data_IF_363950046079
#
_entry.id   IF_363950046079
#
_cell.length_a   1.000
_cell.length_b   1.000
_cell.length_c   1.000
_cell.angle_alpha   90.00
_cell.angle_beta   90.00
_cell.angle_gamma   90.00
#
_symmetry.space_group_name_H-M   'P 1'
#
loop_
_entity.id
_entity.type
_entity.pdbx_description
1 polymer ?
#
# COMPACT_ATOMS: atom_id res chain seq x y z
N UNK A 1 -52.38 20.93 -34.52
CA UNK A 1 -51.71 19.92 -34.23
C UNK A 1 -50.60 20.44 -33.86
N UNK A 2 -49.74 20.61 -32.59
CA UNK A 2 -48.46 20.94 -32.42
C UNK A 2 -47.56 19.43 -31.58
N UNK A 3 -46.88 19.30 -31.94
CA UNK A 3 -46.21 17.83 -31.95
C UNK A 3 -44.61 18.49 -30.76
N UNK A 4 -44.53 18.29 -29.44
CA UNK A 4 -43.63 18.54 -28.62
C UNK A 4 -42.56 17.28 -28.81
N UNK A 5 -41.24 17.86 -29.33
CA UNK A 5 -40.52 16.59 -29.16
C UNK A 5 -39.32 16.94 -28.23
N UNK A 6 -40.10 15.84 -27.18
CA UNK A 6 -39.04 15.56 -25.97
C UNK A 6 -37.66 15.63 -26.09
N UNK A 7 -36.76 16.23 -25.89
CA UNK A 7 -35.05 15.92 -26.03
C UNK A 7 -34.81 15.10 -24.89
N UNK A 8 -34.70 13.98 -24.39
CA UNK A 8 -34.14 13.11 -23.23
C UNK A 8 -32.64 13.37 -23.44
N UNK A 9 -32.50 13.66 -22.62
CA UNK A 9 -30.54 14.42 -22.23
C UNK A 9 -29.97 12.77 -21.62
N UNK A 10 -29.52 12.09 -22.10
CA UNK A 10 -29.09 10.76 -21.51
C UNK A 10 -27.74 11.36 -20.40
N UNK A 11 -27.80 11.61 -19.40
CA UNK A 11 -26.36 11.85 -18.65
C UNK A 11 -25.60 10.63 -18.58
N UNK A 12 -24.33 10.58 -19.39
CA UNK A 12 -23.31 9.23 -19.53
C UNK A 12 -22.73 9.46 -18.14
N UNK A 13 -22.85 8.77 -16.91
CA UNK A 13 -22.18 8.80 -15.88
C UNK A 13 -20.70 7.89 -16.51
N UNK A 14 -20.37 8.68 -16.47
CA UNK A 14 -18.32 8.11 -16.73
C UNK A 14 -18.03 7.43 -15.11
N UNK A 15 -18.44 6.68 -14.69
CA UNK A 15 -17.63 5.48 -13.68
C UNK A 15 -16.17 5.55 -13.97
N UNK A 16 -15.37 6.24 -13.25
CA UNK A 16 -14.07 6.23 -13.29
C UNK A 16 -13.32 4.97 -13.10
N UNK A 17 -13.43 4.06 -13.13
CA UNK A 17 -13.03 2.63 -12.29
C UNK A 17 -11.58 3.18 -12.66
N UNK A 18 -11.12 2.89 -10.78
CA UNK A 18 -9.52 3.38 -11.13
C UNK A 18 -8.76 1.87 -12.05
N UNK A 19 -7.48 1.73 -13.21
CA UNK A 19 -7.20 0.94 -13.48
C UNK A 19 -6.09 0.00 -13.05
N UNK A 20 -6.96 -1.25 -12.84
CA UNK A 20 -5.91 -2.13 -11.97
C UNK A 20 -4.24 -1.47 -12.25
N UNK A 21 -3.46 -1.78 -11.12
CA UNK A 21 -2.14 -1.70 -11.40
C UNK A 21 -1.43 -2.89 -11.35
N UNK A 22 -0.49 -2.75 -12.84
CA UNK A 22 0.33 -4.00 -12.72
C UNK A 22 1.29 -4.29 -11.66
N UNK A 23 1.56 -5.36 -10.79
CA UNK A 23 2.48 -5.26 -9.77
C UNK A 23 3.63 -5.61 -10.55
N UNK A 24 5.14 -5.05 -9.90
CA UNK A 24 5.86 -4.90 -10.74
C UNK A 24 6.53 -6.47 -10.27
N UNK A 25 7.28 -7.71 -11.35
CA UNK A 25 7.74 -8.66 -11.75
C UNK A 25 8.54 -9.20 -10.53
N UNK A 26 8.89 -8.46 -9.87
CA UNK A 26 9.81 -9.05 -8.82
C UNK A 26 8.93 -8.92 -7.40
N UNK A 27 8.16 -9.07 -7.26
CA UNK A 27 7.01 -8.78 -6.04
C UNK A 27 5.65 -9.41 -6.24
N UNK A 28 5.16 -10.28 -5.59
CA UNK A 28 3.82 -11.32 -5.44
C UNK A 28 2.72 -10.92 -4.66
N UNK A 29 1.65 -11.49 -4.50
CA UNK A 29 0.88 -10.83 -4.32
C UNK A 29 0.07 -11.98 -3.08
N UNK A 30 1.17 -12.00 -2.06
CA UNK A 30 1.00 -13.22 -0.55
C UNK A 30 2.12 -12.69 0.37
N UNK A 31 1.30 -13.61 1.62
CA UNK A 31 1.50 -13.39 2.76
C UNK A 31 1.05 -11.89 3.37
N UNK A 32 -0.12 -11.77 2.94
CA UNK A 32 -0.91 -10.59 3.70
C UNK A 32 -2.81 -11.17 4.12
N UNK A 33 -3.13 -10.39 4.23
CA UNK A 33 -4.85 -10.90 4.48
C UNK A 33 -5.67 -9.99 4.79
N UNK A 34 -6.75 -9.53 4.40
CA UNK A 34 -7.59 -8.46 4.69
C UNK A 34 -8.34 -8.88 5.72
N UNK A 35 -8.62 -8.39 6.99
CA UNK A 35 -9.45 -8.40 7.97
C UNK A 35 -9.81 -7.42 9.05
N UNK A 36 -11.02 -7.33 8.95
CA UNK A 36 -11.60 -6.19 9.75
C UNK A 36 -11.44 -5.13 9.60
N UNK A 37 -11.74 -4.52 8.35
CA UNK A 37 -11.39 -3.31 7.50
C UNK A 37 -10.09 -3.13 7.38
N UNK A 38 -9.03 -3.87 8.00
CA UNK A 38 -7.05 -3.87 8.20
C UNK A 38 -6.84 -4.62 7.10
N UNK A 39 -5.51 -4.53 7.08
CA UNK A 39 -4.67 -5.35 6.35
C UNK A 39 -3.35 -6.30 7.11
N UNK A 40 -3.36 -7.32 7.37
CA UNK A 40 -2.13 -7.67 8.07
C UNK A 40 -0.99 -8.40 7.24
N UNK A 41 0.04 -8.23 7.04
CA UNK A 41 1.20 -7.96 6.66
C UNK A 41 1.71 -9.43 7.48
N UNK A 42 1.89 -10.50 6.87
CA UNK A 42 2.40 -11.78 7.77
C UNK A 42 3.80 -12.22 7.08
N UNK A 43 4.51 -12.47 8.51
CA UNK A 43 5.82 -12.82 7.69
C UNK A 43 5.81 -14.30 7.36
N UNK A 44 6.53 -14.58 5.96
CA UNK A 44 6.59 -15.90 5.62
C UNK A 44 7.28 -16.55 6.18
N UNK A 45 7.11 -17.83 5.80
CA UNK A 45 7.75 -19.12 7.03
C UNK A 45 9.26 -19.50 6.79
N UNK A 46 9.69 -19.05 5.89
CA UNK A 46 11.20 -19.24 5.41
C UNK A 46 12.29 -17.98 5.26
N UNK A 47 12.21 -17.16 5.66
CA UNK A 47 12.80 -16.07 5.63
C UNK A 47 13.76 -15.69 6.29
N UNK A 48 15.15 -15.90 5.86
CA UNK A 48 16.70 -16.01 6.29
C UNK A 48 16.57 -14.68 7.56
N UNK A 49 16.20 -13.92 7.01
CA UNK A 49 16.96 -12.33 7.78
C UNK A 49 15.87 -11.69 8.89
N UNK A 50 14.71 -12.70 9.60
CA UNK A 50 13.73 -12.40 10.41
C UNK A 50 12.71 -11.08 9.83
N UNK A 51 12.97 -10.26 8.57
CA UNK A 51 12.59 -9.47 8.10
C UNK A 51 11.91 -10.03 6.41
N UNK A 52 10.90 -8.88 6.21
CA UNK A 52 10.06 -9.17 4.83
C UNK A 52 10.13 -7.68 4.24
N UNK A 53 9.65 -7.22 3.09
CA UNK A 53 9.54 -6.07 2.59
C UNK A 53 8.13 -6.25 1.88
N UNK A 54 7.40 -5.37 1.97
CA UNK A 54 6.16 -5.08 1.42
C UNK A 54 5.86 -4.13 0.46
N UNK A 55 5.72 -4.09 -0.27
CA UNK A 55 5.12 -2.72 -1.35
C UNK A 55 3.51 -2.36 -1.41
N UNK A 56 3.25 -1.71 -1.02
CA UNK A 56 1.61 -0.91 -0.77
C UNK A 56 1.08 -0.18 -1.75
N UNK A 57 0.73 -0.39 -2.70
CA UNK A 57 0.36 1.13 -3.44
C UNK A 57 -1.22 1.34 -3.32
N UNK A 58 -1.51 2.84 -3.36
CA UNK A 58 -3.12 3.51 -3.30
C UNK A 58 -3.42 3.35 -4.70
N UNK A 59 -4.37 2.46 -4.58
CA UNK A 59 -5.45 2.04 -5.63
C UNK A 59 -6.67 3.24 -5.56
N UNK A 60 -7.16 3.81 -4.65
CA UNK A 60 -7.79 4.92 -4.23
C UNK A 60 -8.25 6.30 -5.06
N UNK A 61 -8.81 6.79 -5.49
CA UNK A 61 -8.87 8.25 -6.11
C UNK A 61 -8.65 9.43 -5.48
N UNK A 62 -8.05 8.89 -3.92
CA UNK A 62 -8.08 9.90 -3.14
C UNK A 62 -6.71 9.72 -2.05
N UNK A 63 -6.16 10.78 -1.53
CA UNK A 63 -5.38 10.25 -0.47
C UNK A 63 -5.57 9.98 0.59
N UNK A 64 -4.77 8.67 1.42
CA UNK A 64 -4.96 7.95 2.50
C UNK A 64 -3.74 8.05 3.48
N UNK A 65 -4.07 7.95 4.54
CA UNK A 65 -3.31 7.30 5.89
C UNK A 65 -3.24 5.85 6.05
N UNK A 66 -2.01 5.56 5.93
CA UNK A 66 -1.77 3.61 6.38
C UNK A 66 -1.51 4.08 7.72
N UNK A 67 -2.19 3.60 8.89
CA UNK A 67 -2.14 3.68 10.29
C UNK A 67 -1.91 2.03 11.08
N UNK A 68 -0.41 1.81 11.97
CA UNK A 68 -0.36 0.64 12.48
C UNK A 68 -1.15 0.96 14.10
N UNK A 69 -2.20 -0.16 14.04
CA UNK A 69 -3.29 0.15 15.52
C UNK A 69 -2.10 -0.05 16.58
N UNK A 70 -1.84 0.70 17.30
CA UNK A 70 -1.40 0.66 18.67
C UNK A 70 -2.04 0.96 19.81
N UNK A 71 -1.85 0.44 20.75
CA UNK A 71 -2.39 0.66 22.36
C UNK A 71 -2.02 1.91 22.54
N UNK A 72 -0.19 1.76 22.67
CA UNK A 72 0.41 2.14 23.21
C UNK A 72 1.90 3.03 21.98
N UNK A 73 1.11 4.71 21.87
CA UNK A 73 2.11 5.68 21.02
C UNK A 73 3.50 5.50 21.50
N UNK A 74 4.66 4.79 21.83
CA UNK A 74 5.55 5.04 21.98
C UNK A 74 6.31 6.18 20.66
N UNK A 75 7.24 6.97 21.46
CA UNK A 75 7.22 8.23 20.78
C UNK A 75 8.35 8.56 19.73
N UNK A 76 8.82 7.16 18.84
CA UNK A 76 9.89 6.94 17.92
C UNK A 76 10.18 6.51 16.77
N UNK A 77 8.77 5.69 16.38
CA UNK A 77 8.85 5.48 14.71
C UNK A 77 7.30 6.15 14.63
N UNK A 78 7.14 6.70 13.55
CA UNK A 78 5.75 7.48 12.45
C UNK A 78 5.24 5.93 12.30
N UNK A 79 4.45 5.62 13.02
CA UNK A 79 3.31 4.41 12.85
C UNK A 79 2.29 4.93 11.74
N UNK A 80 2.53 5.95 11.28
CA UNK A 80 1.58 6.57 10.00
C UNK A 80 2.34 6.98 8.80
N UNK A 81 1.72 6.20 7.71
CA UNK A 81 2.21 6.72 6.47
C UNK A 81 1.70 7.44 5.59
N UNK A 82 1.60 8.82 4.78
CA UNK A 82 1.03 9.57 4.10
C UNK A 82 0.96 8.51 2.61
N UNK A 83 0.12 8.50 1.79
CA UNK A 83 0.31 7.71 0.72
C UNK A 83 -0.95 8.53 -0.33
N UNK A 84 -0.02 8.96 -1.42
CA UNK A 84 -1.03 9.93 -2.60
C UNK A 84 -1.44 8.60 -3.17
N UNK A 85 -2.93 8.65 -3.61
CA UNK A 85 -3.61 8.40 -5.00
C UNK A 85 -2.46 7.83 -6.09
N UNK A 86 -2.56 6.43 -6.42
CA UNK A 86 -1.30 6.40 -7.67
C UNK A 86 0.21 6.32 -7.22
N UNK A 87 0.54 6.47 -5.53
CA UNK A 87 1.69 6.82 -5.27
C UNK A 87 1.96 5.18 -4.56
N UNK A 88 3.13 4.55 -4.41
CA UNK A 88 4.13 3.57 -3.51
C UNK A 88 4.62 4.29 -2.68
N UNK A 89 4.43 3.11 -1.53
CA UNK A 89 5.03 3.28 0.14
C UNK A 89 5.37 1.51 0.15
N UNK A 90 7.24 1.84 1.10
CA UNK A 90 7.68 0.45 1.08
C UNK A 90 7.90 0.01 2.47
N UNK A 91 7.64 -0.79 3.17
CA UNK A 91 7.96 -1.26 4.80
C UNK A 91 8.41 -2.57 4.53
N UNK A 92 9.60 -2.03 6.07
CA UNK A 92 10.31 -3.56 6.49
C UNK A 92 9.06 -3.69 7.66
N UNK A 93 9.01 -5.30 7.04
CA UNK A 93 8.59 -5.66 8.72
C UNK A 93 9.16 -6.90 9.40
N UNK A 94 9.78 -6.71 10.82
CA UNK A 94 10.77 -7.82 11.30
C UNK A 94 9.82 -8.57 12.61
N UNK A 95 8.25 -8.14 12.73
CA UNK A 95 7.48 -9.17 13.27
C UNK A 95 6.73 -10.17 12.57
N UNK A 96 6.28 -11.13 13.21
CA UNK A 96 5.50 -12.11 12.90
C UNK A 96 4.37 -11.63 12.16
N UNK A 97 3.54 -10.42 12.56
CA UNK A 97 2.13 -9.66 12.09
C UNK A 97 2.59 -8.43 12.23
N UNK A 98 2.26 -7.48 11.19
CA UNK A 98 2.68 -6.26 11.50
C UNK A 98 0.46 -5.56 10.49
N UNK A 99 -0.15 -5.02 11.58
CA UNK A 99 -1.58 -4.71 10.89
C UNK A 99 -1.21 -3.29 10.74
N UNK A 100 -2.03 -2.94 9.31
CA UNK A 100 -2.65 -1.57 8.91
C UNK A 100 -3.65 -0.91 8.54
N UNK A 101 -4.19 0.15 9.37
CA UNK A 101 -5.76 0.35 8.83
C UNK A 101 -5.53 1.27 7.97
N UNK A 102 -6.80 1.48 7.35
CA UNK A 102 -6.68 2.74 6.09
C UNK A 102 -7.58 4.02 6.60
N UNK A 103 -7.46 5.09 6.35
CA UNK A 103 -8.37 6.10 7.10
C UNK A 103 -7.73 7.21 5.37
N UNK A 104 -9.11 7.24 4.77
CA UNK A 104 -9.06 8.56 4.20
C UNK A 104 -8.97 9.99 4.32
N UNK A 105 -7.51 10.81 3.76
CA UNK A 105 -7.36 11.92 4.28
C UNK A 105 -8.32 12.69 4.78
N UNK A 106 -10.13 13.02 4.55
CA UNK A 106 -11.28 13.84 4.76
C UNK A 106 -11.44 13.09 5.74
N UNK A 107 -11.49 11.89 5.72
CA UNK A 107 -11.91 10.92 7.17
C UNK A 107 -11.55 10.60 8.09
N UNK A 108 -10.59 11.15 9.16
CA UNK A 108 -9.52 10.65 9.13
C UNK A 108 -9.77 9.47 10.74
N UNK A 109 -10.79 9.78 11.69
CA UNK A 109 -11.59 9.07 12.29
C UNK A 109 -12.26 7.72 12.02
N UNK A 110 -12.81 8.01 10.60
CA UNK A 110 -13.72 6.47 10.56
C UNK A 110 -12.08 5.33 9.18
N UNK A 111 -12.26 4.23 10.12
CA UNK A 111 -11.16 3.38 9.09
C UNK A 111 -12.12 3.17 8.10
N UNK A 112 -11.47 2.86 7.39
CA UNK A 112 -12.21 2.10 5.55
C UNK A 112 -11.61 0.87 5.22
N UNK A 113 -12.24 0.27 5.11
CA UNK A 113 -11.71 -0.93 3.99
C UNK A 113 -10.52 -0.80 2.96
N UNK A 114 -9.39 -1.69 4.17
CA UNK A 114 -8.00 -1.64 3.26
C UNK A 114 -8.53 -2.05 1.62
N UNK A 115 -9.26 -3.45 1.34
CA UNK A 115 -9.15 -4.23 0.55
C UNK A 115 -9.51 -3.29 -0.61
N UNK A 116 -10.58 -2.50 -0.63
CA UNK A 116 -11.22 -0.98 -1.42
C UNK A 116 -9.92 -0.48 -2.09
N UNK A 117 -8.83 0.01 -1.06
CA UNK A 117 -8.03 0.95 -1.33
C UNK A 117 -6.56 0.47 -1.47
N UNK A 118 -6.48 -0.56 -1.64
CA UNK A 118 -4.90 -0.98 -1.46
C UNK A 118 -4.77 -2.03 -2.42
N UNK A 119 -3.56 -1.76 -2.97
CA UNK A 119 -2.85 -2.83 -3.58
C UNK A 119 -1.74 -3.32 -3.39
N UNK A 120 -1.30 -4.77 -2.85
CA UNK A 120 -0.29 -4.95 -1.80
C UNK A 120 0.66 -6.17 -2.63
N UNK A 121 1.79 -6.26 -2.23
CA UNK A 121 2.69 -7.41 -2.91
C UNK A 121 3.95 -6.93 -1.78
N UNK A 122 4.41 -8.61 -1.57
CA UNK A 122 5.84 -8.64 -0.77
C UNK A 122 7.04 -8.78 -1.98
N UNK A 123 8.15 -8.03 -1.73
CA UNK A 123 8.97 -8.58 -2.28
C UNK A 123 9.71 -9.67 -2.32
N UNK A 124 9.73 -10.32 -3.51
CA UNK A 124 10.67 -11.25 -3.80
C UNK A 124 11.81 -11.63 -4.41
N UNK A 125 12.71 -12.39 -3.69
CA UNK A 125 14.33 -13.12 -3.62
C UNK A 125 15.20 -11.36 -3.69
N UNK A 126 15.13 -10.73 -2.45
CA UNK A 126 15.57 -9.87 -1.88
C UNK A 126 16.92 -9.84 -1.08
N UNK A 127 17.99 -9.96 -1.25
CA UNK A 127 19.23 -9.75 -0.22
C UNK A 127 18.48 -8.56 0.61
N UNK A 128 17.91 -8.40 1.51
CA UNK A 128 17.82 -7.64 2.86
C UNK A 128 19.50 -7.89 3.51
N UNK A 129 19.78 -6.37 3.87
CA UNK A 129 21.17 -6.38 4.44
C UNK A 129 21.17 -7.18 5.78
N UNK A 130 22.01 -7.91 6.16
CA UNK A 130 22.15 -8.56 7.71
C UNK A 130 22.05 -8.12 9.08
N UNK A 131 22.22 -6.66 8.49
CA UNK A 131 21.90 -5.39 9.59
C UNK A 131 20.54 -5.23 10.23
N UNK A 132 19.95 -5.33 8.76
CA UNK A 132 18.54 -4.79 8.78
C UNK A 132 17.56 -5.35 9.57
N UNK A 133 17.05 -4.72 10.90
CA UNK A 133 16.19 -5.23 12.05
C UNK A 133 14.84 -4.41 12.32
N UNK A 134 14.11 -4.64 12.61
CA UNK A 134 12.87 -4.49 13.03
C UNK A 134 11.82 -4.10 12.01
N UNK A 135 10.90 -3.42 12.40
CA UNK A 135 9.60 -2.58 11.56
C UNK A 135 9.35 -0.88 11.01
N UNK A 136 9.68 -0.96 10.50
CA UNK A 136 9.74 0.60 9.47
C UNK A 136 9.67 1.05 8.10
N UNK A 137 9.54 2.29 7.74
CA UNK A 137 9.19 2.64 6.33
C UNK A 137 10.36 2.74 5.83
N UNK A 138 10.43 2.08 4.72
CA UNK A 138 11.70 2.32 3.66
C UNK A 138 11.52 3.68 2.80
N UNK A 139 10.48 3.67 2.45
CA UNK A 139 9.83 5.10 1.41
C UNK A 139 8.50 4.75 1.61
N UNK A 140 8.04 6.36 1.65
CA UNK A 140 6.49 7.13 1.46
C UNK A 140 6.58 7.83 0.26
N UNK A 141 5.40 7.31 -0.07
CA UNK A 141 4.65 8.25 -1.33
C UNK A 141 5.13 8.44 -2.42
N UNK A 142 5.65 7.72 -2.99
CA UNK A 142 6.78 7.37 -4.32
C UNK A 142 6.26 7.11 -5.34
N UNK A 143 6.36 7.59 -6.62
CA UNK A 143 6.12 7.01 -7.45
C UNK A 143 6.88 5.63 -8.06
N UNK A 144 6.25 4.39 -8.79
CA UNK A 144 7.05 3.40 -8.74
C UNK A 144 8.70 3.35 -9.22
N UNK A 145 9.25 4.18 -9.84
CA UNK A 145 10.75 4.43 -10.14
C UNK A 145 11.20 5.18 -9.18
N UNK A 146 10.51 6.30 -8.32
CA UNK A 146 11.61 6.62 -7.72
C UNK A 146 11.40 5.96 -6.16
N UNK A 147 10.43 4.88 -5.53
CA UNK A 147 10.31 3.77 -4.83
C UNK A 147 11.50 2.77 -4.97
N UNK A 148 11.89 2.50 -6.70
CA UNK A 148 13.08 1.56 -6.36
C UNK A 148 14.28 2.23 -6.36
N UNK A 149 14.35 3.25 -6.70
CA UNK A 149 15.69 4.21 -6.97
C UNK A 149 15.99 3.91 -5.14
N UNK A 150 14.71 4.33 -4.42
CA UNK A 150 15.34 4.74 -2.94
C UNK A 150 15.51 3.18 -2.17
N UNK A 151 15.24 1.94 -2.68
CA UNK A 151 15.40 0.87 -2.05
C UNK A 151 16.54 0.71 -2.35
N UNK A 152 17.19 0.78 -3.89
CA UNK A 152 18.34 0.79 -3.69
C UNK A 152 19.52 1.44 -3.46
N UNK A 153 19.22 2.62 -2.94
CA UNK A 153 20.07 3.46 -2.21
C UNK A 153 20.12 2.73 -0.69
N UNK A 154 18.70 1.88 -0.14
CA UNK A 154 19.35 1.48 0.94
C UNK A 154 19.69 -0.05 1.36
N UNK A 155 21.12 -0.30 -0.21
CA UNK A 155 21.04 -1.50 -0.28
C UNK A 155 19.81 -2.56 -0.56
N UNK A 156 18.91 -2.42 -1.08
CA UNK A 156 18.10 -3.77 -1.18
C UNK A 156 18.21 -3.54 -3.00
N UNK A 157 18.23 -4.70 -2.69
CA UNK A 157 18.92 -5.12 -4.65
C UNK A 157 17.00 -5.54 -5.15
N UNK A 158 17.18 -5.23 -6.04
CA UNK A 158 15.70 -5.53 -6.86
C UNK A 158 16.18 -5.78 -7.76
N UNK A 159 15.56 -7.11 -8.88
CA UNK A 159 16.03 -7.70 -9.88
C UNK A 159 15.46 -6.43 -10.62
N UNK A 160 16.60 -6.14 -12.09
CA UNK A 160 16.26 -5.35 -13.13
C UNK A 160 15.20 -5.92 -14.14
N UNK A 161 14.44 -5.57 -14.92
CA UNK A 161 13.60 -6.03 -16.20
C UNK A 161 14.60 -7.15 -16.60
#
# INVERSE_FOLDING_TARGET
MKRVLAVSMILAVSSTFAKPVNLPTYCKPDNYRFYDKQVVLKMPKYHANDAAIWLVYNQSTQPIWLVHPTAHHGASAGWSSYLTAGHWTAVMVGHPQFTLACHLKDQPLQPQDCQSLLTICQLTTVAIPTQAKGTYWLAEDLSLPALQRQLQQRGIQLPTP
#
